data_IF_491871018861
#
_entry.id   IF_491871018861
#
_cell.length_a   1.000
_cell.length_b   1.000
_cell.length_c   1.000
_cell.angle_alpha   90.00
_cell.angle_beta   90.00
_cell.angle_gamma   90.00
#
_symmetry.space_group_name_H-M   'P 1'
#
loop_
_entity.id
_entity.type
_entity.pdbx_description
1 polymer ?
#
# COMPACT_ATOMS: atom_id res chain seq x y z
N UNK A 1 -7.10 8.15 -7.60
CA UNK A 1 -5.35 8.73 -7.88
C UNK A 1 -5.42 9.23 -9.35
N UNK A 2 -4.75 10.18 -9.75
CA UNK A 2 -4.38 10.44 -10.99
C UNK A 2 -2.97 10.29 -11.32
N UNK A 3 -2.57 10.87 -12.60
CA UNK A 3 -1.57 9.55 -13.41
C UNK A 3 0.09 10.47 -12.62
N UNK A 4 0.59 11.80 -12.31
CA UNK A 4 1.26 12.16 -11.69
C UNK A 4 1.11 11.30 -10.47
N UNK A 5 0.18 11.47 -9.05
CA UNK A 5 0.28 11.06 -8.32
C UNK A 5 0.72 9.51 -8.46
N UNK A 6 0.20 8.55 -8.93
CA UNK A 6 0.88 6.90 -9.34
C UNK A 6 2.32 7.11 -9.68
N UNK A 7 2.75 8.34 -10.59
CA UNK A 7 4.28 8.31 -10.98
C UNK A 7 4.92 8.41 -9.96
N UNK A 8 4.48 9.16 -8.75
CA UNK A 8 5.25 9.62 -7.34
C UNK A 8 4.96 8.57 -6.59
N UNK A 9 3.88 7.69 -6.78
CA UNK A 9 3.78 6.37 -5.97
C UNK A 9 4.82 5.69 -6.24
N UNK A 10 5.77 5.16 -7.54
CA UNK A 10 6.05 4.43 -7.92
C UNK A 10 7.40 4.61 -8.16
N UNK A 11 8.25 6.15 -8.31
CA UNK A 11 9.37 6.28 -8.00
C UNK A 11 9.40 6.39 -6.29
N UNK A 12 8.79 6.28 -5.38
CA UNK A 12 8.71 6.35 -4.09
C UNK A 12 9.19 4.77 -3.50
N UNK A 13 8.18 4.07 -4.03
CA UNK A 13 8.29 2.78 -3.63
C UNK A 13 9.54 1.94 -4.65
N UNK A 14 9.92 2.62 -5.68
CA UNK A 14 11.08 2.03 -5.75
C UNK A 14 12.30 2.45 -5.45
N UNK A 15 12.45 3.73 -4.91
CA UNK A 15 14.06 4.11 -3.93
C UNK A 15 13.68 3.85 -2.46
N UNK A 16 12.45 3.46 -2.48
CA UNK A 16 12.17 2.86 -0.67
C UNK A 16 11.28 1.86 -0.62
N UNK A 17 11.57 0.46 -0.97
CA UNK A 17 10.18 -0.24 -1.05
C UNK A 17 9.73 -0.53 0.85
N UNK A 18 10.47 -0.01 1.98
CA UNK A 18 10.30 -0.06 3.02
C UNK A 18 9.72 0.91 3.72
N UNK A 19 8.88 2.45 2.92
CA UNK A 19 8.58 3.15 3.45
C UNK A 19 7.04 3.09 4.46
N UNK A 20 6.41 1.69 3.68
CA UNK A 20 5.21 1.52 4.32
C UNK A 20 5.61 1.12 5.41
N UNK A 21 4.52 1.11 6.62
CA UNK A 21 4.54 0.53 8.07
C UNK A 21 4.02 -0.99 7.69
N UNK A 22 4.81 -2.08 8.57
CA UNK A 22 4.33 -3.57 8.18
C UNK A 22 2.95 -3.18 9.24
N UNK A 23 2.18 -4.12 8.18
CA UNK A 23 0.92 -4.41 9.25
C UNK A 23 1.08 -5.99 10.43
N UNK A 24 1.07 -6.19 11.04
CA UNK A 24 1.24 -7.09 12.05
C UNK A 24 0.41 -8.52 11.71
N UNK A 25 0.68 -9.57 11.70
CA UNK A 25 -0.40 -10.67 11.59
C UNK A 25 -0.53 -11.16 9.74
N UNK A 26 0.05 -10.42 9.02
CA UNK A 26 -0.31 -10.37 7.68
C UNK A 26 1.36 -10.83 6.83
N UNK A 27 2.44 -11.20 7.83
CA UNK A 27 3.53 -12.14 6.69
C UNK A 27 4.05 -10.88 5.87
N UNK A 28 4.07 -9.77 6.43
CA UNK A 28 4.69 -8.46 5.97
C UNK A 28 4.25 -7.46 4.70
N UNK A 29 2.42 -7.72 4.86
CA UNK A 29 2.13 -6.58 3.90
C UNK A 29 2.17 -5.25 4.40
N UNK A 30 2.11 -4.36 3.90
CA UNK A 30 3.09 -2.29 4.11
C UNK A 30 1.40 -1.90 3.82
N UNK A 31 1.39 -0.81 4.69
CA UNK A 31 0.11 0.38 4.66
C UNK A 31 1.49 1.50 3.83
N UNK A 32 1.34 2.52 3.24
CA UNK A 32 1.84 3.26 2.92
C UNK A 32 0.80 5.04 3.10
N UNK A 33 0.91 6.12 3.97
CA UNK A 33 0.05 6.91 3.44
C UNK A 33 0.56 7.97 2.57
N UNK A 34 0.13 8.61 2.06
CA UNK A 34 0.51 9.14 0.82
C UNK A 34 -0.52 10.46 1.22
N UNK A 35 0.31 12.03 1.26
CA UNK A 35 -0.12 12.85 1.38
C UNK A 35 -0.13 13.86 0.07
N UNK A 36 -1.66 14.50 -0.11
CA UNK A 36 -1.79 15.08 -1.67
C UNK A 36 -0.89 16.37 -1.35
N UNK A 37 -0.22 16.79 -2.53
CA UNK A 37 0.67 17.98 -2.67
C UNK A 37 -0.54 19.18 -3.18
N UNK A 38 -0.79 20.58 -2.89
CA UNK A 38 -1.85 21.11 -3.78
C UNK A 38 -2.75 21.42 -2.72
N UNK A 39 -2.87 23.28 -3.44
CA UNK A 39 -4.46 24.29 -2.75
C UNK A 39 -5.37 23.52 -3.48
N UNK A 40 -6.18 22.53 -2.90
CA UNK A 40 -7.71 21.64 -3.02
C UNK A 40 -8.16 20.72 -2.87
N UNK A 41 -8.69 20.36 -2.57
CA UNK A 41 -9.71 18.87 -2.16
C UNK A 41 -8.84 18.13 -1.86
N UNK A 42 -7.95 18.21 -0.51
CA UNK A 42 -7.53 17.01 -0.08
C UNK A 42 -7.48 15.39 -0.23
N UNK A 43 -7.70 14.69 -1.31
CA UNK A 43 -7.05 13.51 -0.84
C UNK A 43 -6.07 13.06 -0.86
N UNK A 44 -5.80 12.64 0.70
CA UNK A 44 -5.01 11.53 0.84
C UNK A 44 -5.62 10.46 0.56
N UNK A 45 -4.66 9.18 -0.06
CA UNK A 45 -4.61 7.74 0.27
C UNK A 45 -3.96 7.15 0.98
N UNK A 46 -4.52 5.38 1.49
CA UNK A 46 -3.63 4.66 1.80
C UNK A 46 -3.52 3.26 0.79
N UNK A 47 -2.42 3.58 0.81
CA UNK A 47 -2.01 2.11 -0.10
C UNK A 47 -1.59 0.96 0.74
N UNK A 48 -2.12 -0.34 0.80
CA UNK A 48 -1.57 -1.73 0.87
C UNK A 48 -1.03 -1.89 -0.25
N UNK A 49 -0.08 -2.98 0.35
CA UNK A 49 1.38 -3.20 -0.56
C UNK A 49 2.19 -4.10 -0.41
N UNK A 50 3.02 -5.19 -0.81
CA UNK A 50 3.88 -6.34 -0.76
C UNK A 50 4.89 -6.49 -1.66
N UNK A 51 6.16 -6.28 -1.17
CA UNK A 51 7.30 -6.42 -1.55
C UNK A 51 7.90 -7.74 -1.56
N UNK A 52 8.18 -8.63 -2.69
CA UNK A 52 8.61 -9.55 -3.02
C UNK A 52 9.84 -9.22 -3.06
N UNK A 53 11.04 -9.67 -2.14
CA UNK A 53 12.45 -9.25 -2.49
C UNK A 53 13.00 -9.87 -3.39
N UNK A 54 13.06 -11.14 -3.18
CA UNK A 54 13.83 -12.07 -4.17
C UNK A 54 13.10 -11.64 -5.77
N UNK A 55 12.22 -11.36 -6.29
CA UNK A 55 11.78 -11.09 -7.37
C UNK A 55 12.17 -9.80 -7.83
N UNK A 56 12.73 -9.36 -6.99
CA UNK A 56 12.69 -7.46 -7.19
C UNK A 56 10.86 -6.71 -8.14
N UNK A 57 9.59 -7.29 -7.13
CA UNK A 57 8.44 -6.82 -7.61
C UNK A 57 7.87 -6.17 -5.98
N UNK A 58 6.84 -5.25 -6.40
CA UNK A 58 5.87 -4.81 -5.31
C UNK A 58 4.55 -5.18 -6.00
N UNK A 59 3.43 -5.59 -5.16
CA UNK A 59 2.42 -5.60 -5.54
C UNK A 59 1.01 -5.25 -4.63
N UNK A 60 0.66 -4.29 -5.65
CA UNK A 60 0.12 -3.08 -4.87
C UNK A 60 -1.70 -3.83 -4.96
N UNK A 61 -1.96 -4.28 -3.48
CA UNK A 61 -3.25 -5.42 -3.58
C UNK A 61 -4.45 -4.20 -2.71
N UNK A 62 -4.25 -2.69 -2.33
CA UNK A 62 -5.59 -2.15 -2.33
C UNK A 62 -5.16 -0.58 -1.97
N UNK A 63 -6.49 0.41 -2.78
CA UNK A 63 -5.77 1.75 -2.77
C UNK A 63 -7.61 2.47 -2.02
N UNK A 64 -7.14 3.06 -1.28
CA UNK A 64 -8.85 3.87 -0.52
C UNK A 64 -7.87 5.24 0.20
N UNK A 65 -9.41 6.30 -0.39
CA UNK A 65 -9.04 7.82 0.37
C UNK A 65 -9.03 7.23 1.96
N UNK A 66 -8.37 8.55 2.29
CA UNK A 66 -8.18 8.87 3.78
C UNK A 66 -9.45 8.77 4.56
N UNK A 67 -10.46 8.63 4.46
CA UNK A 67 -11.82 8.91 4.97
C UNK A 67 -12.67 7.79 5.06
N UNK A 68 -12.53 6.44 4.06
CA UNK A 68 -12.81 5.30 3.93
C UNK A 68 -13.18 4.33 5.06
N UNK A 69 -11.60 4.20 5.37
CA UNK A 69 -11.06 3.14 6.27
C UNK A 69 -10.23 3.94 7.12
N UNK A 70 -10.29 2.93 8.61
CA UNK A 70 -9.15 3.11 9.47
C UNK A 70 -7.77 2.13 9.43
N UNK A 71 -8.80 0.98 9.48
CA UNK A 71 -7.89 -0.05 9.42
C UNK A 71 -8.49 -1.68 9.31
N UNK A 72 -7.34 -2.24 8.47
CA UNK A 72 -7.86 -4.03 8.18
C UNK A 72 -8.68 -4.46 9.35
N UNK A 73 -9.62 -4.96 9.29
CA UNK A 73 -10.19 -5.98 9.68
C UNK A 73 -9.46 -7.38 9.57
N UNK A 74 -9.57 -8.59 11.04
CA UNK A 74 -8.91 -9.54 11.01
C UNK A 74 -8.88 -10.39 10.06
N UNK A 75 -10.24 -10.31 9.08
CA UNK A 75 -10.77 -11.11 8.15
C UNK A 75 -10.11 -10.46 6.98
N UNK A 76 -9.75 -9.29 6.99
CA UNK A 76 -9.61 -8.36 5.62
C UNK A 76 -7.37 -8.88 5.49
N UNK A 77 -7.46 -9.06 7.04
CA UNK A 77 -5.90 -9.26 6.87
C UNK A 77 -5.71 -10.59 6.60
N UNK A 78 -6.61 -11.89 7.12
CA UNK A 78 -6.16 -12.76 6.47
C UNK A 78 -6.45 -13.45 5.11
N UNK A 79 -7.20 -12.81 4.55
CA UNK A 79 -7.95 -13.11 3.25
C UNK A 79 -6.26 -12.20 2.62
N UNK A 80 -5.83 -11.06 2.57
CA UNK A 80 -4.70 -10.58 1.71
C UNK A 80 -3.81 -11.54 2.18
N UNK A 81 -3.50 -12.31 3.52
CA UNK A 81 -2.17 -13.31 3.62
C UNK A 81 -2.28 -14.25 2.78
N UNK A 82 -3.41 -14.57 2.39
CA UNK A 82 -4.02 -15.95 1.58
C UNK A 82 -3.27 -15.44 0.12
N UNK A 83 -3.76 -14.29 -0.18
CA UNK A 83 -3.52 -13.94 -1.64
C UNK A 83 -1.84 -13.78 -1.84
N UNK A 84 -1.25 -13.13 -1.30
CA UNK A 84 0.22 -13.01 -1.06
C UNK A 84 0.92 -14.71 -0.83
N UNK A 85 0.45 -15.09 0.00
CA UNK A 85 1.09 -16.85 -0.23
C UNK A 85 1.18 -17.67 -1.70
N UNK A 86 -0.50 -17.51 -2.12
CA UNK A 86 -0.70 -17.77 -3.37
C UNK A 86 0.17 -17.66 -4.09
N UNK A 87 0.70 -16.30 -4.14
CA UNK A 87 1.65 -15.16 -5.52
C UNK A 87 2.84 -15.71 -5.58
N UNK A 88 3.42 -16.38 -3.85
CA UNK A 88 4.66 -16.40 -3.53
C UNK A 88 5.34 -17.96 -4.63
#
# INVERSE_FOLDING_TARGET
>A
MNHDAYLGLQVALMFNPRVGDVIEGTGGIRKLRIASKGHGKRVGARVIYYHFVTASKIALLMIYPKNEQQDLTNDERKALKAVIEHWR
#
